data_IF_585328889932
#
_entry.id   IF_585328889932
#
_cell.length_a   1.000
_cell.length_b   1.000
_cell.length_c   1.000
_cell.angle_alpha   90.00
_cell.angle_beta   90.00
_cell.angle_gamma   90.00
#
_symmetry.space_group_name_H-M   'P 1'
#
loop_
_entity.id
_entity.type
_entity.pdbx_description
1 polymer ?
#
# COMPACT_ATOMS: atom_id res chain seq x y z
N UNK A 1 14.65 -8.77 10.76
CA UNK A 1 13.40 -8.71 9.92
C UNK A 1 13.67 -7.27 8.77
N UNK A 2 13.20 -7.98 7.27
CA UNK A 2 13.17 -6.96 6.34
C UNK A 2 12.24 -5.80 7.00
N UNK A 3 12.92 -4.78 7.20
CA UNK A 3 12.16 -3.35 7.08
C UNK A 3 11.43 -2.98 5.04
N UNK A 4 10.18 -2.67 5.13
CA UNK A 4 10.47 -1.68 4.02
C UNK A 4 10.83 -0.79 3.81
N UNK A 5 11.36 -0.11 2.61
CA UNK A 5 11.72 1.33 2.73
C UNK A 5 10.66 2.18 3.06
N UNK A 6 10.92 3.31 2.78
CA UNK A 6 9.75 4.68 2.68
C UNK A 6 9.40 4.95 1.26
N UNK A 7 8.01 4.71 0.86
CA UNK A 7 7.35 4.57 -0.50
C UNK A 7 6.51 5.61 -0.88
N UNK A 8 6.75 6.66 -1.64
CA UNK A 8 6.02 7.06 -2.12
C UNK A 8 4.80 7.11 -2.29
N UNK A 9 3.58 7.84 -1.88
CA UNK A 9 2.47 7.44 -1.75
C UNK A 9 1.80 6.60 -3.23
N UNK A 10 2.10 7.30 -4.09
CA UNK A 10 1.84 7.06 -5.57
C UNK A 10 2.32 5.54 -5.79
N UNK A 11 3.61 5.50 -6.07
CA UNK A 11 4.58 3.77 -5.87
C UNK A 11 3.83 2.82 -4.85
N UNK A 12 3.53 3.48 -3.89
CA UNK A 12 2.64 2.19 -3.04
C UNK A 12 1.31 2.02 -3.76
N UNK A 13 0.54 2.90 -4.15
CA UNK A 13 -0.60 3.24 -4.61
C UNK A 13 -0.63 1.22 -6.37
N UNK A 14 0.95 2.51 -6.96
CA UNK A 14 0.75 1.39 -8.18
C UNK A 14 1.00 -0.11 -7.87
N UNK A 15 1.85 -0.02 -6.54
CA UNK A 15 2.19 -1.71 -6.24
C UNK A 15 0.94 -2.98 -5.63
N UNK A 16 0.06 -1.79 -4.66
CA UNK A 16 -1.07 -2.33 -5.18
C UNK A 16 -1.90 -2.18 -5.95
N UNK A 17 -2.49 -1.67 -7.39
CA UNK A 17 -2.87 -2.11 -8.31
C UNK A 17 -2.36 -3.37 -8.76
N UNK A 18 -1.00 -3.30 -8.91
CA UNK A 18 -0.27 -4.77 -9.44
C UNK A 18 -0.77 -5.87 -8.19
N UNK A 19 -1.49 -5.86 -7.36
CA UNK A 19 -1.58 -6.63 -6.73
C UNK A 19 -3.27 -7.22 -6.50
N UNK A 20 -4.25 -6.09 -7.67
CA UNK A 20 -5.70 -6.49 -7.89
C UNK A 20 -6.58 -5.47 -7.33
N UNK A 21 -5.94 -4.40 -6.49
CA UNK A 21 -6.44 -3.33 -5.85
C UNK A 21 -6.92 -2.23 -6.94
N UNK A 22 -8.06 -1.24 -6.52
CA UNK A 22 -8.23 -0.27 -7.04
C UNK A 22 -8.40 0.60 -6.16
N UNK A 23 -8.13 2.10 -6.40
CA UNK A 23 -8.82 3.44 -6.13
C UNK A 23 -10.25 3.28 -6.04
N UNK A 24 -11.30 3.39 -5.21
CA UNK A 24 -12.17 3.47 -4.73
C UNK A 24 -12.74 5.14 -4.50
N UNK A 25 -11.94 5.52 -3.90
CA UNK A 25 -12.45 6.78 -3.61
C UNK A 25 -10.91 7.89 -3.20
N UNK A 26 -11.21 9.18 -3.24
CA UNK A 26 -9.90 9.65 -3.06
C UNK A 26 -10.37 11.41 -2.51
N UNK A 27 -9.50 11.54 -1.49
CA UNK A 27 -9.75 12.65 -0.45
C UNK A 27 -8.64 12.72 0.10
N UNK A 28 -8.56 13.05 1.73
CA UNK A 28 -7.78 13.02 2.57
C UNK A 28 -6.85 12.18 2.45
N UNK A 29 -7.06 10.94 2.04
CA UNK A 29 -6.65 9.55 2.02
C UNK A 29 -7.03 8.91 0.79
N UNK A 30 -6.28 8.27 0.31
CA UNK A 30 -6.60 7.57 -1.04
C UNK A 30 -6.95 6.10 -0.38
N UNK A 31 -8.25 5.60 -1.18
CA UNK A 31 -9.21 4.62 -0.37
C UNK A 31 -9.17 3.18 -1.84
N UNK A 32 -8.49 1.95 -1.50
CA UNK A 32 -8.41 1.06 -2.78
C UNK A 32 -9.16 -0.12 -1.74
N UNK A 33 -9.58 -1.00 -2.93
CA UNK A 33 -9.89 -2.06 -2.36
C UNK A 33 -10.35 -3.17 -3.95
N UNK A 34 -9.96 -4.28 -3.39
CA UNK A 34 -9.96 -5.54 -4.04
C UNK A 34 -11.52 -6.35 -3.91
N UNK A 35 -12.50 -5.46 -3.60
CA UNK A 35 -13.74 -6.30 -3.52
C UNK A 35 -13.79 -7.04 -2.30
N UNK A 36 -13.03 -7.28 -1.46
CA UNK A 36 -13.04 -8.32 0.07
C UNK A 36 -12.07 -7.19 0.96
N UNK A 37 -11.08 -6.80 1.07
CA UNK A 37 -10.55 -5.74 1.53
C UNK A 37 -10.27 -4.07 1.13
N UNK A 38 -9.98 -3.61 2.16
CA UNK A 38 -9.67 -1.59 1.79
C UNK A 38 -8.73 -1.58 2.39
N UNK A 39 -7.96 -0.51 1.84
CA UNK A 39 -6.30 -0.32 1.99
C UNK A 39 -6.99 1.24 2.20
N UNK A 40 -6.16 2.06 3.34
CA UNK A 40 -6.07 3.43 3.29
C UNK A 40 -4.80 4.18 3.33
N UNK A 41 -4.62 4.74 2.03
CA UNK A 41 -2.96 4.99 1.64
C UNK A 41 -3.29 6.10 2.06
N UNK A 42 -2.33 6.58 3.58
CA UNK A 42 -1.78 8.23 3.65
C UNK A 42 -1.18 9.21 2.37
N UNK A 43 -1.87 9.99 2.20
CA UNK A 43 -1.01 11.15 1.31
C UNK A 43 0.54 11.95 1.43
N UNK A 44 0.82 11.25 2.32
CA UNK A 44 2.39 11.57 2.34
C UNK A 44 3.07 10.76 1.88
N UNK A 45 4.74 12.04 2.02
CA UNK A 45 5.70 11.29 1.21
C UNK A 45 6.90 11.25 2.29
N UNK A 46 7.43 10.34 2.28
CA UNK A 46 7.49 9.35 2.08
C UNK A 46 7.05 8.23 3.07
N UNK A 47 5.61 7.65 2.78
CA UNK A 47 5.12 6.52 4.08
C UNK A 47 6.36 5.70 4.71
N UNK A 48 6.67 5.86 5.74
CA UNK A 48 7.12 5.13 6.49
C UNK A 48 7.39 3.67 6.42
N UNK A 49 8.05 3.28 6.84
CA UNK A 49 8.60 1.68 6.74
C UNK A 49 7.68 0.98 7.88
N UNK A 50 7.05 1.04 8.84
CA UNK A 50 6.17 0.69 9.41
C UNK A 50 4.94 1.00 9.24
N UNK A 51 3.85 2.08 8.60
CA UNK A 51 2.85 2.29 8.28
C UNK A 51 2.87 1.47 6.60
N UNK A 52 4.36 1.38 6.03
CA UNK A 52 3.93 0.63 5.13
C UNK A 52 3.83 -0.89 5.38
N UNK A 53 4.41 -1.32 6.34
CA UNK A 53 4.02 -2.76 6.75
C UNK A 53 2.78 -2.90 6.94
N UNK A 54 1.61 -1.98 7.70
CA UNK A 54 0.83 -2.32 8.40
C UNK A 54 -0.60 -2.60 7.26
N UNK A 55 0.13 -1.49 6.14
CA UNK A 55 -1.24 -1.67 4.70
C UNK A 55 -0.77 -2.49 4.12
N UNK A 56 0.75 -3.53 4.25
CA UNK A 56 0.58 -4.13 3.34
C UNK A 56 0.26 -5.82 3.87
N UNK A 57 0.32 -5.76 5.09
CA UNK A 57 -0.89 -6.67 5.42
C UNK A 57 -2.10 -6.61 5.29
N UNK A 58 -2.79 -5.48 5.64
CA UNK A 58 -4.19 -5.06 5.35
C UNK A 58 -4.34 -5.82 3.60
N UNK A 59 -3.67 -5.85 3.21
CA UNK A 59 -3.96 -6.01 1.49
C UNK A 59 -3.26 -7.75 1.87
N UNK A 60 -2.83 -8.35 2.47
CA UNK A 60 -2.48 -9.84 2.17
C UNK A 60 -1.39 -9.79 1.91
N UNK A 61 -0.48 -8.82 1.58
CA UNK A 61 1.12 -9.19 1.37
C UNK A 61 2.16 -9.09 2.50
N UNK A 62 3.07 -10.30 2.00
CA UNK A 62 4.29 -10.22 3.38
C UNK A 62 5.20 -9.11 2.77
N UNK A 63 5.97 -8.62 3.58
CA UNK A 63 6.82 -7.54 2.97
C UNK A 63 7.54 -7.94 2.02
N UNK A 64 7.96 -8.74 1.94
CA UNK A 64 8.88 -9.32 1.12
C UNK A 64 7.75 -9.23 -0.51
N UNK A 65 6.77 -10.02 -0.63
CA UNK A 65 6.08 -10.12 -1.44
C UNK A 65 6.14 -8.61 -2.09
N UNK A 66 5.41 -7.47 -1.15
CA UNK A 66 5.25 -6.48 -1.15
C UNK A 66 6.75 -5.65 -2.18
N UNK A 67 7.57 -6.01 -1.49
CA UNK A 67 8.78 -5.63 -2.38
C UNK A 67 9.03 -6.19 -3.74
N UNK A 68 8.56 -7.16 -3.87
CA UNK A 68 8.90 -7.64 -5.32
C UNK A 68 7.88 -7.03 -6.14
N UNK A 69 7.14 -6.41 -5.85
CA UNK A 69 6.22 -5.39 -6.93
C UNK A 69 6.31 -4.22 -6.86
N UNK A 70 7.77 -3.65 -6.20
CA UNK A 70 8.20 -2.39 -6.08
C UNK A 70 8.43 -1.69 -7.64
#
# INVERSE_FOLDING_TARGET
>A
MPKLPGVHHLHAIRVFEKAGFRIIREGKHTIMSDGARKLIIPRYNPINAFTMGQIARAAGLTPEHFRKLL
#
